data_IF_393293353625
#
_entry.id   IF_393293353625
#
_cell.length_a   1.000
_cell.length_b   1.000
_cell.length_c   1.000
_cell.angle_alpha   90.00
_cell.angle_beta   90.00
_cell.angle_gamma   90.00
#
_symmetry.space_group_name_H-M   'P 1'
#
loop_
_entity.id
_entity.type
_entity.pdbx_description
1 polymer ?
#
# COMPACT_ATOMS: atom_id res chain seq x y z
N UNK A 1 -9.03 -38.02 -3.26
CA UNK A 1 -10.50 -37.21 -3.47
C UNK A 1 -10.32 -35.79 -4.36
N UNK A 2 -10.73 -36.53 -5.61
CA UNK A 2 -10.11 -35.64 -7.27
C UNK A 2 -10.35 -33.87 -7.25
N UNK A 3 -9.55 -33.00 -6.98
CA UNK A 3 -10.30 -31.75 -6.96
C UNK A 3 -10.74 -31.44 -8.20
N UNK A 4 -12.02 -31.36 -8.66
CA UNK A 4 -12.79 -30.95 -9.79
C UNK A 4 -12.49 -29.67 -10.19
N UNK A 5 -11.79 -28.65 -10.71
CA UNK A 5 -12.17 -27.45 -11.21
C UNK A 5 -13.33 -27.25 -11.80
N UNK A 6 -13.88 -25.72 -11.38
CA UNK A 6 -15.49 -25.68 -12.22
C UNK A 6 -15.25 -25.48 -13.82
N UNK A 7 -15.91 -25.77 -14.57
CA UNK A 7 -15.65 -25.59 -16.04
C UNK A 7 -16.04 -24.26 -16.45
N UNK A 8 -16.67 -23.67 -15.54
CA UNK A 8 -17.76 -22.40 -15.68
C UNK A 8 -16.48 -21.31 -15.14
N UNK A 9 -15.69 -20.24 -15.78
CA UNK A 9 -14.79 -19.61 -15.31
C UNK A 9 -15.44 -18.28 -14.93
N UNK A 10 -16.28 -17.94 -15.29
CA UNK A 10 -16.84 -16.88 -14.26
C UNK A 10 -17.10 -17.59 -13.09
N UNK A 11 -17.93 -18.78 -12.49
CA UNK A 11 -17.70 -19.46 -11.23
C UNK A 11 -16.03 -19.81 -10.50
N UNK A 12 -15.25 -20.43 -11.47
CA UNK A 12 -13.98 -20.10 -10.67
C UNK A 12 -13.35 -18.82 -10.48
N UNK A 13 -13.57 -17.94 -11.08
CA UNK A 13 -13.49 -16.09 -10.78
C UNK A 13 -13.49 -16.13 -9.82
N UNK A 14 -14.91 -16.38 -9.35
CA UNK A 14 -15.69 -16.00 -7.84
C UNK A 14 -14.95 -17.06 -6.81
N UNK A 15 -15.09 -18.20 -6.72
CA UNK A 15 -14.36 -19.02 -6.05
C UNK A 15 -12.94 -18.42 -5.64
N UNK A 16 -11.91 -18.34 -6.76
CA UNK A 16 -10.67 -17.98 -6.36
C UNK A 16 -10.20 -16.67 -5.49
N UNK A 17 -10.76 -15.51 -6.22
CA UNK A 17 -11.67 -14.30 -5.14
C UNK A 17 -11.87 -14.44 -3.92
N UNK A 18 -12.91 -15.41 -3.60
CA UNK A 18 -13.36 -14.98 -2.38
C UNK A 18 -12.65 -16.18 -1.53
N UNK A 19 -11.79 -17.09 -1.83
CA UNK A 19 -10.45 -18.12 -1.30
C UNK A 19 -9.50 -17.28 -0.98
N UNK A 20 -9.03 -15.86 -1.90
CA UNK A 20 -8.22 -14.92 -1.57
C UNK A 20 -8.00 -14.20 -0.58
N UNK A 21 -9.47 -13.61 -1.05
CA UNK A 21 -10.25 -12.76 0.43
C UNK A 21 -10.08 -13.54 1.68
N UNK A 22 -10.45 -14.78 2.06
CA UNK A 22 -10.89 -15.83 3.17
C UNK A 22 -9.65 -16.07 3.78
N UNK A 23 -8.34 -16.30 2.61
CA UNK A 23 -6.98 -16.97 3.12
C UNK A 23 -6.11 -15.77 3.95
N UNK A 24 -6.61 -14.30 3.12
CA UNK A 24 -5.96 -12.90 3.81
C UNK A 24 -6.97 -12.61 4.81
N UNK A 25 -7.93 -12.50 5.43
CA UNK A 25 -8.66 -11.70 6.15
C UNK A 25 -9.07 -12.85 7.68
N UNK A 26 -9.05 -14.05 7.16
CA UNK A 26 -9.40 -15.16 8.09
C UNK A 26 -10.95 -15.41 8.45
N UNK A 27 -11.16 -16.89 8.52
CA UNK A 27 -12.11 -17.86 8.51
C UNK A 27 -14.00 -16.78 8.66
N UNK A 28 -13.48 -15.55 9.60
CA UNK A 28 -14.70 -15.11 10.23
C UNK A 28 -15.29 -14.00 8.90
N UNK A 29 -14.15 -13.87 7.42
CA UNK A 29 -14.79 -13.16 6.79
C UNK A 29 -15.41 -14.45 5.70
N UNK A 30 -15.37 -15.54 5.80
CA UNK A 30 -16.10 -16.87 5.05
C UNK A 30 -17.67 -16.68 5.98
N UNK A 31 -17.46 -16.81 7.45
CA UNK A 31 -18.61 -16.57 7.99
C UNK A 31 -19.72 -15.43 7.67
N UNK A 32 -19.27 -14.35 7.45
CA UNK A 32 -20.10 -12.95 7.61
C UNK A 32 -20.68 -13.36 5.68
N UNK A 33 -19.73 -13.92 4.75
CA UNK A 33 -19.64 -13.44 3.39
C UNK A 33 -20.86 -14.59 3.15
N UNK A 34 -21.01 -16.08 3.99
CA UNK A 34 -21.84 -16.85 4.09
C UNK A 34 -23.26 -16.14 4.38
N UNK A 35 -22.92 -15.51 5.30
CA UNK A 35 -24.63 -14.85 5.85
C UNK A 35 -25.46 -14.24 5.13
N UNK A 36 -24.77 -12.51 4.34
CA UNK A 36 -24.73 -11.62 3.90
C UNK A 36 -25.10 -12.23 2.55
N UNK A 37 -24.63 -13.37 1.60
CA UNK A 37 -24.79 -14.18 0.59
C UNK A 37 -25.83 -15.25 0.37
N UNK A 38 -26.48 -15.53 1.24
CA UNK A 38 -27.49 -16.45 2.14
C UNK A 38 -28.53 -16.73 0.65
N UNK A 39 -28.40 -17.41 -0.57
CA UNK A 39 -29.68 -17.52 -1.51
C UNK A 39 -28.98 -16.78 -2.51
N UNK A 40 -27.66 -16.66 -2.63
CA UNK A 40 -27.44 -16.44 -4.34
C UNK A 40 -26.84 -17.83 -4.29
N UNK A 41 -26.99 -17.58 -5.76
CA UNK A 41 -26.66 -18.88 -6.66
C UNK A 41 -25.17 -19.35 -6.95
N UNK A 42 -24.23 -17.97 -7.20
CA UNK A 42 -23.09 -17.93 -7.58
C UNK A 42 -21.83 -17.76 -6.04
N UNK A 43 -22.99 -17.93 -4.73
CA UNK A 43 -22.16 -18.30 -3.23
C UNK A 43 -22.86 -19.84 -3.17
N UNK A 44 -23.23 -20.07 -3.51
CA UNK A 44 -23.83 -21.54 -3.34
C UNK A 44 -22.75 -22.73 -2.86
N UNK A 45 -21.91 -22.64 -3.57
CA UNK A 45 -20.61 -23.59 -3.21
C UNK A 45 -20.00 -23.30 -1.82
N UNK A 46 -20.42 -22.05 -1.13
CA UNK A 46 -20.18 -21.99 0.72
C UNK A 46 -21.11 -22.60 1.02
N UNK A 47 -21.94 -23.51 0.88
CA UNK A 47 -23.15 -24.47 1.49
C UNK A 47 -23.17 -25.97 1.71
N UNK A 48 -22.24 -25.82 1.09
CA UNK A 48 -21.83 -27.04 -0.04
C UNK A 48 -21.61 -27.99 -1.17
N UNK A 49 -21.72 -28.89 -1.97
CA UNK A 49 -21.67 -29.13 -2.86
C UNK A 49 -20.25 -29.57 -3.95
N UNK A 50 -20.30 -29.51 -4.76
CA UNK A 50 -19.05 -30.34 -5.39
C UNK A 50 -18.01 -29.34 -5.87
N UNK A 51 -18.09 -28.30 -5.79
CA UNK A 51 -17.09 -27.02 -5.69
C UNK A 51 -16.52 -26.70 -4.28
N UNK A 52 -17.43 -26.91 -3.14
CA UNK A 52 -16.97 -26.89 -1.67
C UNK A 52 -15.40 -27.27 -1.62
N UNK A 53 -15.16 -28.69 -2.25
CA UNK A 53 -13.36 -28.79 -2.03
C UNK A 53 -12.72 -27.90 -2.82
N UNK A 54 -12.82 -27.94 -3.95
CA UNK A 54 -12.11 -26.96 -4.61
C UNK A 54 -12.09 -25.52 -3.98
N UNK A 55 -12.99 -24.93 -3.29
CA UNK A 55 -13.05 -23.80 -2.69
C UNK A 55 -11.76 -23.77 -1.72
N UNK A 56 -12.22 -25.33 -0.93
CA UNK A 56 -10.97 -25.17 0.29
C UNK A 56 -9.91 -25.39 0.02
N UNK A 57 -9.67 -26.03 -0.83
CA UNK A 57 -8.20 -26.27 -1.38
C UNK A 57 -7.64 -25.21 -1.85
N UNK A 58 -8.70 -24.32 -2.36
CA UNK A 58 -7.84 -22.60 -3.02
C UNK A 58 -7.37 -22.16 -1.67
N UNK A 59 -8.69 -22.01 -0.30
CA UNK A 59 -8.49 -21.16 0.76
C UNK A 59 -7.16 -21.95 1.27
N UNK A 60 -6.64 -22.88 1.18
CA UNK A 60 -5.74 -23.70 2.32
C UNK A 60 -4.40 -23.48 1.20
N UNK A 61 -4.70 -23.46 -0.05
CA UNK A 61 -3.74 -23.28 -0.90
C UNK A 61 -2.80 -21.99 -0.68
N UNK A 62 -3.91 -20.81 -0.87
CA UNK A 62 -4.33 -19.30 -0.62
C UNK A 62 -2.93 -19.47 0.66
N UNK A 63 -3.95 -19.75 2.15
CA UNK A 63 -3.44 -19.39 2.98
C UNK A 63 -1.65 -19.90 2.98
N UNK A 64 -1.93 -20.95 3.08
CA UNK A 64 -0.01 -21.84 2.69
C UNK A 64 1.16 -20.65 2.13
N UNK A 65 0.31 -20.61 0.91
CA UNK A 65 1.61 -19.66 0.37
C UNK A 65 1.86 -17.90 0.81
N UNK A 66 0.32 -17.60 1.72
CA UNK A 66 0.56 -16.34 2.57
C UNK A 66 1.35 -16.53 3.37
N UNK A 67 0.94 -17.85 3.95
CA UNK A 67 1.76 -18.35 5.95
C UNK A 67 3.68 -18.56 4.58
N UNK A 68 3.60 -19.23 3.71
CA UNK A 68 5.07 -19.42 3.25
C UNK A 68 5.60 -17.69 2.68
N UNK A 69 4.63 -16.68 2.49
CA UNK A 69 5.29 -15.61 1.54
C UNK A 69 5.38 -14.33 2.94
N UNK A 70 4.17 -14.89 4.41
CA UNK A 70 4.38 -13.90 5.72
C UNK A 70 5.07 -14.91 6.95
N UNK A 71 5.45 -16.12 6.66
CA UNK A 71 5.94 -16.81 7.57
C UNK A 71 7.11 -17.25 6.88
N UNK A 72 8.32 -16.81 6.59
CA UNK A 72 9.41 -17.31 7.79
C UNK A 72 9.07 -16.85 8.73
N UNK A 73 8.41 -16.47 9.63
CA UNK A 73 7.95 -16.39 11.25
C UNK A 73 6.81 -16.68 11.55
N UNK A 74 6.47 -17.79 11.92
CA UNK A 74 5.42 -18.56 12.91
C UNK A 74 6.59 -18.51 13.93
N UNK A 75 6.35 -17.84 14.83
CA UNK A 75 6.73 -18.51 16.81
C UNK A 75 6.47 -19.70 16.80
N UNK A 76 8.12 -20.48 17.07
CA UNK A 76 7.96 -21.44 17.74
C UNK A 76 7.87 -21.57 19.64
N UNK A 77 7.60 -20.58 19.81
CA UNK A 77 7.38 -20.02 21.12
C UNK A 77 6.29 -21.23 22.22
N UNK A 78 5.26 -22.39 21.63
CA UNK A 78 4.89 -23.21 22.48
C UNK A 78 4.77 -24.25 22.07
N UNK A 79 5.39 -24.81 20.43
CA UNK A 79 5.61 -26.01 20.43
C UNK A 79 7.09 -26.75 20.68
N UNK A 80 7.52 -25.73 21.15
CA UNK A 80 9.55 -26.49 21.82
C UNK A 80 9.51 -26.65 23.02
N UNK A 81 8.81 -26.31 23.89
CA UNK A 81 8.95 -26.89 25.05
C UNK A 81 8.61 -28.55 25.12
N UNK A 82 7.71 -29.09 24.34
CA UNK A 82 8.21 -30.49 24.21
C UNK A 82 9.30 -31.42 23.30
N UNK A 83 10.15 -30.42 21.94
CA UNK A 83 10.75 -30.94 21.45
C UNK A 83 12.26 -30.57 21.49
N UNK A 84 12.35 -29.94 22.51
CA UNK A 84 13.89 -29.98 23.32
C UNK A 84 13.97 -30.84 24.19
N UNK A 85 13.37 -32.20 24.60
CA UNK A 85 13.97 -32.86 24.32
C UNK A 85 14.74 -34.24 23.52
N UNK A 86 14.80 -33.86 22.90
CA UNK A 86 15.76 -35.24 21.33
C UNK A 86 16.62 -34.51 20.62
N UNK A 87 17.18 -33.56 21.11
CA UNK A 87 18.83 -32.98 20.30
C UNK A 87 18.98 -32.22 21.63
N UNK A 88 19.43 -32.72 22.86
CA UNK A 88 20.54 -33.24 23.77
C UNK A 88 21.83 -33.99 23.35
N UNK A 89 22.12 -34.84 21.93
CA UNK A 89 22.97 -35.72 22.08
C UNK A 89 23.24 -35.09 20.50
N UNK A 90 24.56 -33.88 20.49
CA UNK A 90 25.61 -33.88 19.69
C UNK A 90 26.26 -32.82 20.36
N UNK A 91 26.04 -31.99 21.52
CA UNK A 91 27.12 -31.21 21.81
C UNK A 91 28.31 -31.93 21.94
N UNK A 92 29.00 -32.85 22.05
CA UNK A 92 29.94 -33.30 22.10
C UNK A 92 31.04 -32.17 21.61
N UNK A 93 31.48 -31.12 22.69
CA UNK A 93 32.60 -30.83 22.83
C UNK A 93 33.79 -31.87 22.50
N UNK A 94 34.94 -31.95 21.89
CA UNK A 94 35.66 -33.14 21.55
C UNK A 94 36.79 -32.76 23.12
N UNK A 95 36.17 -33.94 23.69
CA UNK A 95 36.82 -33.89 25.36
C UNK A 95 37.75 -35.06 24.54
N UNK A 96 38.91 -34.11 24.12
CA UNK A 96 40.37 -35.13 23.90
C UNK A 96 41.19 -35.19 24.68
N UNK A 97 41.25 -34.32 26.38
CA UNK A 97 42.32 -34.23 27.12
C UNK A 97 41.55 -34.96 28.32
N UNK A 98 41.29 -35.95 27.72
CA UNK A 98 40.99 -37.02 29.30
C UNK A 98 41.74 -38.53 29.00
N UNK A 99 43.04 -38.56 29.14
CA UNK A 99 44.00 -39.75 28.51
C UNK A 99 44.94 -39.66 29.93
N UNK A 100 44.59 -40.41 30.87
CA UNK A 100 45.61 -40.98 31.72
C UNK A 100 46.86 -41.44 31.05
N UNK A 101 47.98 -41.80 31.29
CA UNK A 101 49.18 -42.39 30.99
C UNK A 101 49.14 -43.46 31.37
N UNK A 102 49.33 -44.70 30.58
CA UNK A 102 49.57 -46.15 30.16
C UNK A 102 50.45 -46.35 31.52
N UNK A 103 50.70 -47.50 32.41
CA UNK A 103 51.96 -47.86 33.17
C UNK A 103 52.94 -48.11 32.00
N UNK A 104 54.28 -48.39 32.65
CA UNK A 104 55.55 -48.83 31.81
C UNK A 104 55.48 -50.23 31.34
N UNK A 105 55.00 -50.16 30.02
CA UNK A 105 55.11 -51.61 29.26
C UNK A 105 56.84 -51.28 28.39
N UNK A 106 57.96 -51.71 28.95
CA UNK A 106 58.50 -51.66 27.73
C UNK A 106 58.65 -52.48 26.61
N UNK A 107 58.55 -52.21 25.73
CA UNK A 107 58.72 -52.62 24.00
C UNK A 107 59.85 -51.43 23.05
N UNK A 108 60.82 -52.47 22.07
CA UNK A 108 61.26 -51.37 21.81
C UNK A 108 60.97 -50.79 20.43
N UNK A 109 61.62 -49.27 20.53
CA UNK A 109 60.87 -48.25 20.27
C UNK A 109 60.75 -47.96 18.62
N UNK A 110 59.74 -47.63 18.35
CA UNK A 110 59.64 -46.97 16.87
C UNK A 110 58.72 -45.55 16.97
N UNK A 111 59.46 -44.65 15.90
CA UNK A 111 59.75 -43.27 16.24
C UNK A 111 57.66 -43.33 16.26
N UNK A 112 56.93 -42.35 16.53
CA UNK A 112 55.64 -42.14 16.30
C UNK A 112 55.72 -41.28 15.09
N UNK A 113 54.60 -41.59 14.03
CA UNK A 113 54.82 -40.73 13.09
C UNK A 113 53.93 -39.27 13.04
N UNK A 114 54.79 -38.52 12.97
CA UNK A 114 54.62 -37.00 12.76
C UNK A 114 52.97 -36.61 12.06
N UNK A 115 52.88 -36.93 11.00
CA UNK A 115 51.88 -36.54 10.25
C UNK A 115 50.40 -36.87 10.50
N UNK A 116 50.46 -38.31 11.41
CA UNK A 116 48.91 -38.45 12.02
C UNK A 116 48.75 -37.23 12.84
N UNK A 117 49.43 -36.85 13.84
CA UNK A 117 49.21 -36.00 15.07
C UNK A 117 48.54 -34.46 13.94
N UNK A 118 49.82 -33.81 13.31
CA UNK A 118 49.26 -32.82 12.32
C UNK A 118 47.88 -33.14 11.75
N UNK A 119 47.61 -34.39 10.55
CA UNK A 119 46.41 -34.23 10.26
C UNK A 119 44.97 -34.06 11.52
N UNK A 120 45.21 -34.36 12.81
CA UNK A 120 44.52 -34.20 14.02
C UNK A 120 43.69 -33.20 14.12
N UNK A 121 45.07 -32.26 13.84
CA UNK A 121 45.07 -30.91 14.07
C UNK A 121 44.45 -30.21 13.06
N UNK A 122 44.60 -30.29 12.10
CA UNK A 122 44.32 -29.62 10.49
C UNK A 122 42.61 -30.19 10.60
N UNK A 123 42.20 -31.03 10.59
CA UNK A 123 41.07 -31.60 10.87
C UNK A 123 40.15 -30.86 11.91
N UNK A 124 40.88 -30.58 13.13
CA UNK A 124 40.00 -29.70 14.20
C UNK A 124 40.20 -28.53 13.88
N UNK A 125 40.84 -27.71 13.37
CA UNK A 125 40.65 -26.37 12.75
C UNK A 125 39.77 -26.14 11.63
N UNK A 126 39.75 -27.22 10.79
CA UNK A 126 38.71 -26.73 9.45
C UNK A 126 37.24 -26.92 10.19
N UNK A 127 36.88 -28.23 11.09
CA UNK A 127 35.56 -28.34 11.97
C UNK A 127 35.42 -26.86 12.68
N UNK A 128 36.21 -26.08 13.54
CA UNK A 128 35.78 -24.84 14.23
C UNK A 128 36.27 -23.82 12.98
N UNK A 129 36.70 -23.77 12.07
CA UNK A 129 36.95 -22.73 11.22
C UNK A 129 34.90 -22.99 9.99
N UNK A 130 34.38 -24.10 10.14
CA UNK A 130 33.22 -24.49 9.71
C UNK A 130 32.13 -23.92 10.61
N UNK A 131 32.33 -24.48 12.43
CA UNK A 131 31.51 -23.81 12.88
C UNK A 131 31.50 -21.94 12.77
N UNK A 132 32.85 -21.19 12.52
CA UNK A 132 32.57 -19.91 12.82
C UNK A 132 31.84 -19.40 11.67
N UNK A 133 32.31 -20.10 10.72
CA UNK A 133 31.46 -19.74 9.17
C UNK A 133 30.14 -19.62 9.28
N UNK A 134 29.43 -20.48 9.95
CA UNK A 134 28.18 -20.84 10.20
C UNK A 134 27.55 -19.76 11.31
N UNK A 135 28.21 -19.52 12.55
CA UNK A 135 27.95 -18.57 13.46
C UNK A 135 28.06 -17.19 13.05
N UNK A 136 28.63 -16.93 11.72
CA UNK A 136 28.94 -15.47 11.42
C UNK A 136 27.85 -15.37 10.30
N UNK A 137 27.12 -16.62 9.43
CA UNK A 137 26.23 -16.40 8.52
C UNK A 137 24.85 -16.03 9.33
N UNK A 138 24.87 -17.05 10.51
CA UNK A 138 23.14 -16.64 11.31
C UNK A 138 23.01 -15.30 12.02
N UNK A 139 24.67 -15.12 12.55
CA UNK A 139 24.71 -13.37 12.90
C UNK A 139 24.38 -12.17 11.77
N UNK A 140 24.86 -12.54 10.82
CA UNK A 140 24.02 -12.15 8.76
C UNK A 140 22.94 -12.18 8.96
N UNK A 141 22.33 -13.62 8.79
CA UNK A 141 20.50 -13.43 8.79
C UNK A 141 19.75 -12.47 9.86
N UNK A 142 20.48 -12.91 10.78
CA UNK A 142 19.49 -12.08 12.05
C UNK A 142 19.58 -10.86 11.80
N UNK A 143 20.59 -9.66 11.54
CA UNK A 143 20.98 -8.29 11.11
C UNK A 143 20.06 -8.23 10.00
N UNK A 144 20.04 -8.84 9.22
CA UNK A 144 18.91 -8.73 7.79
C UNK A 144 17.58 -8.92 8.40
N UNK A 145 16.94 -10.04 8.99
CA UNK A 145 16.04 -9.73 9.74
C UNK A 145 15.37 -9.00 10.74
N UNK A 146 16.44 -8.12 11.79
CA UNK A 146 16.12 -7.34 12.29
C UNK A 146 15.98 -6.08 11.48
N UNK A 147 16.96 -5.83 10.37
CA UNK A 147 16.88 -4.46 10.03
C UNK A 147 15.41 -4.32 8.92
N UNK A 148 14.91 -5.75 8.45
CA UNK A 148 13.61 -5.79 7.93
C UNK A 148 12.50 -5.11 8.56
N UNK A 149 12.42 -6.20 9.93
CA UNK A 149 11.52 -6.03 10.80
C UNK A 149 11.48 -4.66 10.91
N UNK A 150 12.37 -3.87 11.58
CA UNK A 150 12.44 -2.55 11.76
C UNK A 150 12.19 -1.50 10.58
N UNK A 151 12.54 -1.86 9.10
CA UNK A 151 11.99 -1.21 7.80
C UNK A 151 10.17 -1.27 7.85
N UNK A 152 9.96 -2.12 8.73
CA UNK A 152 8.74 -2.58 8.20
C UNK A 152 7.92 -1.59 9.14
N UNK A 153 8.47 -1.66 10.65
CA UNK A 153 7.81 -0.88 11.39
C UNK A 153 8.00 0.36 11.38
N UNK A 154 9.13 1.16 10.72
CA UNK A 154 8.77 2.40 11.18
C UNK A 154 8.30 2.94 9.23
N UNK A 155 7.95 2.10 8.38
CA UNK A 155 7.11 2.19 7.00
C UNK A 155 5.30 2.40 7.85
N UNK A 156 5.70 1.54 9.01
CA UNK A 156 3.83 1.36 9.60
C UNK A 156 3.70 2.56 10.38
N UNK A 157 4.24 3.20 11.07
CA UNK A 157 4.60 4.57 12.02
C UNK A 157 4.04 5.70 10.79
N UNK A 158 4.77 5.47 9.71
CA UNK A 158 4.51 6.67 8.34
C UNK A 158 3.52 6.46 8.07
N UNK A 159 2.52 5.45 8.02
CA UNK A 159 1.84 5.26 7.49
C UNK A 159 0.26 5.57 8.15
N UNK A 160 0.39 5.32 9.68
CA UNK A 160 -0.32 5.71 10.69
C UNK A 160 -0.10 7.21 10.90
N UNK A 161 0.97 8.12 11.18
CA UNK A 161 0.89 9.11 10.90
C UNK A 161 0.22 10.14 9.95
N UNK A 162 0.35 9.28 8.36
CA UNK A 162 -0.36 9.74 7.46
C UNK A 162 -1.81 9.84 7.36
N UNK A 163 -2.34 8.84 7.79
CA UNK A 163 -3.78 8.25 8.04
C UNK A 163 -4.04 9.46 9.09
N UNK A 164 -3.64 9.46 10.41
CA UNK A 164 -4.44 10.68 11.41
C UNK A 164 -3.77 11.82 11.06
N UNK A 165 -3.18 12.23 9.95
CA UNK A 165 -2.95 13.77 9.69
C UNK A 165 -4.19 14.21 8.79
N UNK A 166 -3.78 12.87 7.78
CA UNK A 166 -5.57 12.77 6.67
C UNK A 166 -6.87 13.58 7.33
N UNK A 167 -7.15 11.97 8.37
CA UNK A 167 -8.20 12.51 9.23
C UNK A 167 -8.16 13.98 9.84
N UNK A 168 -7.11 14.52 10.85
CA UNK A 168 -7.40 15.30 11.75
C UNK A 168 -8.12 16.54 10.50
N UNK A 169 -7.26 16.75 9.40
CA UNK A 169 -7.58 17.72 8.18
C UNK A 169 -8.79 17.56 7.88
N UNK A 170 -9.47 16.21 7.65
CA UNK A 170 -10.76 15.97 7.46
C UNK A 170 -11.70 16.90 7.98
N UNK A 171 -11.87 16.11 9.12
CA UNK A 171 -12.37 16.70 10.95
C UNK A 171 -12.51 18.45 10.81
N UNK A 172 -11.02 18.87 10.57
CA UNK A 172 -11.11 20.18 10.67
C UNK A 172 -11.57 21.17 9.65
N UNK A 173 -11.76 20.18 8.36
CA UNK A 173 -12.55 20.95 6.79
C UNK A 173 -14.88 20.63 7.30
N UNK A 174 -14.33 19.73 7.97
CA UNK A 174 -15.95 19.33 8.34
C UNK A 174 -16.47 20.31 9.18
N UNK A 175 -15.48 20.36 10.04
CA UNK A 175 -16.32 21.65 11.77
C UNK A 175 -16.03 23.18 10.61
N UNK A 176 -15.16 23.31 9.83
CA UNK A 176 -15.51 24.77 8.93
C UNK A 176 -16.61 24.73 8.35
N UNK A 177 -16.90 23.82 7.58
CA UNK A 177 -18.13 23.68 7.14
C UNK A 177 -19.07 23.85 7.74
N UNK A 178 -19.54 23.01 8.59
CA UNK A 178 -20.24 23.16 9.75
C UNK A 178 -20.30 25.14 10.27
N UNK A 179 -19.30 25.74 10.69
CA UNK A 179 -18.93 26.53 10.85
C UNK A 179 -19.59 27.95 9.68
N UNK A 180 -19.75 27.53 8.30
CA UNK A 180 -19.58 28.32 7.55
C UNK A 180 -20.74 27.99 7.17
N UNK A 181 -21.47 27.02 6.97
CA UNK A 181 -22.90 26.90 6.85
C UNK A 181 -23.22 26.26 5.73
N UNK A 182 -21.88 25.33 4.93
CA UNK A 182 -22.04 24.62 3.98
C UNK A 182 -21.87 23.14 3.95
N UNK A 183 -23.24 22.55 3.22
CA UNK A 183 -23.50 21.09 3.64
C UNK A 183 -22.54 20.35 2.78
N UNK A 184 -21.31 19.44 2.69
CA UNK A 184 -20.20 19.11 2.18
C UNK A 184 -21.06 17.34 1.56
N UNK A 185 -21.92 17.08 2.13
CA UNK A 185 -22.79 16.05 1.98
C UNK A 185 -23.56 16.47 0.22
N UNK A 186 -23.98 17.88 0.58
CA UNK A 186 -24.96 18.30 -0.66
C UNK A 186 -24.21 18.87 -1.84
N UNK A 187 -22.94 18.76 -0.95
CA UNK A 187 -21.86 19.22 -2.54
C UNK A 187 -21.25 17.58 -3.14
N UNK A 188 -21.44 16.74 -2.20
CA UNK A 188 -20.95 15.55 -2.51
C UNK A 188 -21.50 14.94 -3.48
N UNK A 189 -23.34 14.76 -3.61
CA UNK A 189 -24.05 14.62 -4.37
C UNK A 189 -24.36 15.07 -5.90
N UNK A 190 -23.50 16.47 -5.45
CA UNK A 190 -23.49 17.02 -6.44
C UNK A 190 -22.02 16.31 -7.52
N UNK A 191 -21.23 16.53 -6.69
CA UNK A 191 -19.70 15.67 -7.93
C UNK A 191 -20.23 14.13 -8.17
N UNK A 192 -20.65 13.53 -7.45
CA UNK A 192 -20.66 11.80 -7.54
C UNK A 192 -21.16 11.93 -9.37
N UNK A 193 -22.04 12.38 -9.65
CA UNK A 193 -22.51 12.48 -11.29
C UNK A 193 -21.28 12.85 -12.00
N UNK A 194 -20.16 14.08 -11.95
CA UNK A 194 -18.87 14.26 -12.28
C UNK A 194 -17.99 13.57 -12.29
N UNK A 195 -18.15 12.96 -11.33
CA UNK A 195 -16.59 11.85 -10.98
C UNK A 195 -16.99 10.24 -11.69
N UNK A 196 -18.42 10.06 -11.97
CA UNK A 196 -18.68 9.12 -12.73
C UNK A 196 -18.70 9.08 -14.22
N UNK A 197 -19.14 10.06 -14.68
CA UNK A 197 -19.67 10.54 -16.02
C UNK A 197 -19.06 11.37 -16.41
N UNK A 198 -18.36 12.47 -15.85
CA UNK A 198 -17.90 13.71 -16.88
C UNK A 198 -18.40 14.42 -17.96
N UNK A 199 -20.25 14.22 -17.67
CA UNK A 199 -20.90 15.26 -18.73
C UNK A 199 -20.46 16.58 -18.93
N UNK A 200 -21.22 17.54 -20.01
CA UNK A 200 -21.59 18.64 -19.80
C UNK A 200 -22.11 19.21 -18.94
N UNK A 201 -23.51 18.50 -19.17
CA UNK A 201 -24.52 18.97 -18.40
C UNK A 201 -23.98 18.59 -16.62
N UNK A 202 -22.96 17.83 -15.47
CA UNK A 202 -22.85 17.35 -14.73
C UNK A 202 -21.68 18.43 -14.47
N UNK A 203 -20.61 18.94 -15.30
CA UNK A 203 -19.82 20.09 -14.69
C UNK A 203 -20.54 21.28 -14.66
N UNK A 204 -21.55 21.30 -15.81
CA UNK A 204 -22.40 23.11 -15.56
C UNK A 204 -23.12 22.99 -14.20
N UNK A 205 -23.69 22.33 -14.16
CA UNK A 205 -24.44 21.76 -12.42
C UNK A 205 -23.98 22.16 -11.35
N UNK A 206 -22.45 21.41 -11.32
CA UNK A 206 -21.20 21.90 -10.42
C UNK A 206 -20.70 23.21 -10.39
N UNK A 207 -20.35 23.59 -11.54
CA UNK A 207 -19.95 24.89 -11.74
C UNK A 207 -21.06 25.87 -11.15
N UNK A 208 -22.73 25.59 -11.46
CA UNK A 208 -23.57 26.57 -10.95
C UNK A 208 -23.67 26.45 -9.71
N UNK A 209 -23.46 25.31 -9.17
CA UNK A 209 -23.48 25.36 -7.40
C UNK A 209 -22.14 25.90 -6.77
N UNK A 210 -21.20 25.79 -7.23
CA UNK A 210 -19.73 26.45 -6.52
C UNK A 210 -20.13 27.52 -6.44
N UNK A 211 -20.16 28.67 -7.65
CA UNK A 211 -20.43 30.11 -7.93
C UNK A 211 -21.71 30.39 -6.92
N UNK A 212 -22.27 29.92 -6.41
CA UNK A 212 -23.81 29.96 -5.97
C UNK A 212 -23.62 30.07 -4.49
N UNK A 213 -22.78 28.86 -4.01
CA UNK A 213 -22.70 28.54 -2.56
C UNK A 213 -21.01 29.31 -2.25
N UNK A 214 -19.65 29.67 -2.83
CA UNK A 214 -18.93 30.66 -2.81
C UNK A 214 -18.74 31.73 -2.29
N UNK A 215 -19.75 32.30 -1.43
CA UNK A 215 -20.07 33.78 -1.29
C UNK A 215 -19.16 34.88 -0.70
N UNK A 216 -18.04 34.04 0.11
CA UNK A 216 -17.16 34.50 1.03
C UNK A 216 -15.83 34.16 0.65
N UNK A 217 -14.50 34.57 1.41
CA UNK A 217 -13.20 33.63 1.20
C UNK A 217 -13.23 32.34 1.98
N UNK A 218 -14.34 32.47 3.34
CA UNK A 218 -14.34 30.64 3.90
C UNK A 218 -14.24 29.72 3.86
N UNK A 219 -15.56 30.19 2.81
CA UNK A 219 -16.64 29.17 1.86
C UNK A 219 -15.59 28.75 0.39
N UNK A 220 -14.96 29.79 -0.24
CA UNK A 220 -14.05 29.29 -1.11
C UNK A 220 -12.72 28.68 -0.80
N UNK A 221 -12.42 28.54 0.49
CA UNK A 221 -11.50 28.19 0.66
C UNK A 221 -11.85 26.38 1.42
N UNK A 222 -12.58 26.67 1.96
CA UNK A 222 -13.36 25.15 2.29
C UNK A 222 -13.44 24.29 0.86
N UNK A 223 -14.60 24.79 -0.11
CA UNK A 223 -14.76 23.96 -1.21
C UNK A 223 -13.57 23.79 -2.16
N UNK A 224 -12.69 24.58 -2.33
CA UNK A 224 -11.60 24.30 -2.91
C UNK A 224 -10.45 23.10 -2.33
N UNK A 225 -10.52 23.49 -0.92
CA UNK A 225 -9.86 22.09 -0.04
C UNK A 225 -10.65 20.95 -0.45
N UNK A 226 -11.93 20.42 -0.31
CA UNK A 226 -12.46 19.73 0.01
C UNK A 226 -12.41 18.84 -1.68
N UNK A 227 -12.16 20.10 -2.81
CA UNK A 227 -12.09 19.36 -4.44
C UNK A 227 -10.49 18.57 -4.42
N UNK A 228 -9.79 19.27 -3.89
CA UNK A 228 -8.54 19.22 -3.69
C UNK A 228 -8.13 17.40 -2.88
N UNK A 229 -9.15 17.38 -1.81
CA UNK A 229 -8.50 15.84 -0.89
C UNK A 229 -9.35 15.06 -1.65
N UNK A 230 -10.44 15.35 -2.41
CA UNK A 230 -11.25 14.34 -3.34
C UNK A 230 -10.36 13.79 -3.95
N UNK A 231 -9.42 14.37 -5.08
CA UNK A 231 -8.78 14.09 -5.98
C UNK A 231 -7.55 13.64 -5.26
N UNK A 232 -7.41 14.14 -4.11
CA UNK A 232 -5.55 13.22 -3.71
C UNK A 232 -5.82 12.29 -3.02
N UNK A 233 -7.45 11.89 -2.37
CA UNK A 233 -7.39 10.28 -1.89
C UNK A 233 -6.57 9.36 -2.80
N UNK A 234 -5.49 8.09 -1.65
CA UNK A 234 -5.25 7.17 -2.52
C UNK A 234 -6.24 6.14 -3.20
N UNK A 235 -5.98 5.91 -4.23
CA UNK A 235 -6.68 4.49 -4.75
C UNK A 235 -7.80 5.40 -5.81
N UNK A 236 -8.22 7.01 -5.79
CA UNK A 236 -8.80 7.59 -6.85
C UNK A 236 -8.26 7.07 -8.52
N UNK A 237 -8.83 6.94 -9.29
CA UNK A 237 -8.68 6.72 -10.93
C UNK A 237 -8.32 7.97 -11.48
N UNK A 238 -7.68 7.88 -11.95
CA UNK A 238 -6.87 8.90 -13.11
C UNK A 238 -7.98 9.72 -13.94
N UNK A 239 -9.13 8.73 -14.43
CA UNK A 239 -9.87 9.18 -15.13
C UNK A 239 -11.04 10.18 -13.87
N UNK A 240 -11.69 9.87 -12.77
CA UNK A 240 -11.72 10.44 -11.82
C UNK A 240 -11.02 11.99 -10.98
N UNK A 241 -10.00 11.87 -11.41
CA UNK A 241 -9.05 12.75 -11.34
C UNK A 241 -9.10 13.91 -12.14
N UNK A 242 -8.85 13.16 -13.11
CA UNK A 242 -9.28 14.50 -14.00
C UNK A 242 -10.80 14.71 -14.75
N UNK A 243 -11.71 14.57 -14.13
CA UNK A 243 -13.16 15.04 -14.05
C UNK A 243 -13.16 16.20 -12.68
N UNK A 244 -12.38 15.80 -11.98
CA UNK A 244 -12.41 16.68 -10.99
C UNK A 244 -11.57 17.86 -11.31
N UNK A 245 -10.41 17.85 -12.07
CA UNK A 245 -9.61 19.22 -12.83
C UNK A 245 -10.59 20.03 -13.96
N UNK A 246 -11.23 19.34 -14.53
CA UNK A 246 -12.49 19.49 -15.63
C UNK A 246 -13.47 20.85 -15.00
N UNK A 247 -14.09 20.65 -13.77
CA UNK A 247 -15.01 20.77 -12.96
C UNK A 247 -13.83 22.29 -12.47
N UNK A 248 -12.99 22.04 -12.00
CA UNK A 248 -12.08 22.91 -11.32
C UNK A 248 -11.94 24.12 -12.78
N UNK A 249 -11.27 23.72 -13.75
CA UNK A 249 -11.01 24.72 -14.77
C UNK A 249 -12.16 25.05 -15.34
N UNK A 250 -13.56 24.71 -15.46
CA UNK A 250 -14.50 25.46 -15.80
C UNK A 250 -14.66 26.16 -15.16
N UNK A 251 -14.92 26.40 -13.57
CA UNK A 251 -15.08 27.45 -12.96
C UNK A 251 -14.10 28.59 -12.87
N UNK A 252 -12.57 28.45 -12.89
CA UNK A 252 -11.59 29.05 -13.25
C UNK A 252 -11.83 30.19 -14.91
N UNK A 253 -12.08 29.68 -15.27
CA UNK A 253 -12.32 29.80 -16.60
C UNK A 253 -13.60 30.80 -16.74
N UNK A 254 -14.68 30.47 -15.98
CA UNK A 254 -15.76 31.15 -15.69
C UNK A 254 -15.63 32.37 -15.13
N UNK A 255 -14.78 32.62 -13.67
CA UNK A 255 -14.39 33.93 -13.28
C UNK A 255 -13.60 34.45 -13.68
N UNK A 256 -12.73 34.15 -14.63
CA UNK A 256 -11.55 35.13 -15.88
C UNK A 256 -12.52 35.81 -16.91
N UNK A 257 -13.53 35.45 -17.53
CA UNK A 257 -14.80 35.63 -18.06
C UNK A 257 -15.60 36.64 -17.62
N UNK A 258 -16.36 36.43 -16.34
CA UNK A 258 -17.08 37.17 -15.53
C UNK A 258 -16.06 38.79 -15.23
N UNK A 259 -16.61 39.30 -15.93
CA UNK A 259 -15.48 41.18 -15.44
C UNK A 259 -16.69 41.98 -13.89
N UNK A 260 -18.00 41.46 -14.18
CA UNK A 260 -18.79 42.03 -13.73
C UNK A 260 -18.72 42.08 -11.90
N UNK A 261 -18.54 41.01 -11.35
CA UNK A 261 -18.16 40.43 -10.42
C UNK A 261 -16.49 40.41 -9.13
N UNK A 262 -16.14 41.88 -9.59
CA UNK A 262 -14.74 41.50 -9.42
C UNK A 262 -14.28 40.81 -8.07
N UNK A 263 -13.80 40.99 -6.92
CA UNK A 263 -13.59 40.67 -5.67
C UNK A 263 -13.59 39.48 -5.35
N UNK A 264 -15.05 38.85 -5.31
CA UNK A 264 -15.41 37.29 -5.33
C UNK A 264 -14.59 36.72 -6.03
N UNK A 265 -15.42 36.85 -7.38
CA UNK A 265 -14.36 35.70 -8.45
C UNK A 265 -12.97 35.58 -8.52
N UNK A 266 -12.46 36.30 -8.38
CA UNK A 266 -10.44 36.84 -7.82
C UNK A 266 -10.43 35.91 -6.38
N UNK A 267 -11.10 35.96 -5.26
CA UNK A 267 -10.73 34.91 -4.14
C UNK A 267 -11.01 33.21 -4.57
N UNK A 268 -12.35 32.87 -5.12
CA UNK A 268 -12.51 31.95 -5.49
C UNK A 268 -11.05 31.65 -6.30
N UNK A 269 -11.45 32.48 -7.61
CA UNK A 269 -10.12 32.09 -8.59
C UNK A 269 -8.83 31.52 -7.77
N UNK A 270 -8.33 32.65 -7.22
CA UNK A 270 -7.16 31.93 -5.95
C UNK A 270 -6.92 31.11 -5.44
N UNK A 271 -8.18 30.24 -4.48
CA UNK A 271 -8.40 29.26 -4.20
C UNK A 271 -8.31 28.09 -5.09
N UNK A 272 -8.90 28.37 -5.91
CA UNK A 272 -8.90 27.73 -7.31
C UNK A 272 -7.60 26.97 -7.91
N UNK A 273 -6.52 27.80 -7.97
CA UNK A 273 -5.64 27.94 -8.40
C UNK A 273 -4.43 27.09 -7.49
N UNK A 274 -5.07 27.36 -6.55
CA UNK A 274 -3.66 26.54 -4.91
C UNK A 274 -4.14 24.86 -4.81
N UNK A 275 -5.57 24.94 -5.66
CA UNK A 275 -5.64 23.37 -5.37
C UNK A 275 -5.28 22.66 -6.96
N UNK A 276 -5.52 23.35 -7.80
CA UNK A 276 -5.64 22.65 -9.55
C UNK A 276 -4.47 22.15 -9.89
N UNK A 277 -3.06 23.06 -8.98
CA UNK A 277 -1.67 22.72 -9.24
C UNK A 277 -1.58 21.19 -8.38
N UNK A 278 -1.66 20.65 -7.30
CA UNK A 278 -1.18 19.47 -6.82
C UNK A 278 -2.32 18.54 -7.42
N UNK A 279 -3.66 18.64 -7.50
CA UNK A 279 -4.49 18.27 -8.09
C UNK A 279 -3.59 17.25 -9.45
N UNK A 280 -3.36 18.55 -10.49
CA UNK A 280 -2.45 17.63 -11.37
C UNK A 280 -1.24 17.43 -11.66
N UNK A 281 -0.58 17.73 -10.55
CA UNK A 281 0.51 17.15 -10.20
C UNK A 281 0.96 15.99 -9.43
N UNK A 282 -0.14 15.64 -9.05
CA UNK A 282 -0.67 13.97 -8.23
C UNK A 282 -1.22 13.42 -9.72
N UNK A 283 -2.15 14.01 -10.55
CA UNK A 283 -2.69 13.30 -11.30
C UNK A 283 -1.23 13.02 -12.48
N UNK A 284 -0.78 13.72 -12.68
CA UNK A 284 0.58 13.46 -13.87
C UNK A 284 1.47 12.33 -13.39
N UNK A 285 1.73 12.28 -11.76
CA UNK A 285 2.67 11.52 -11.05
C UNK A 285 1.63 9.68 -11.02
N UNK A 286 0.38 9.95 -10.74
CA UNK A 286 -0.40 9.09 -10.95
C UNK A 286 -0.60 8.60 -12.67
N UNK A 287 -0.15 8.75 -13.57
CA UNK A 287 -0.48 8.76 -15.29
C UNK A 287 0.30 7.15 -15.52
N UNK A 288 -0.43 6.18 -16.01
CA UNK A 288 0.03 4.65 -15.86
C UNK A 288 0.31 4.61 -17.67
N UNK A 289 -0.46 5.32 -18.37
CA UNK A 289 -0.52 5.36 -19.80
C UNK A 289 -0.24 6.50 -20.77
N UNK A 290 -0.26 6.43 -21.71
CA UNK A 290 0.69 7.63 -22.97
C UNK A 290 -0.68 8.55 -23.44
N UNK A 291 -2.10 7.83 -23.52
CA UNK A 291 -3.21 8.52 -23.73
C UNK A 291 -3.47 9.41 -22.24
N UNK A 292 -3.60 8.81 -20.92
CA UNK A 292 -3.59 9.86 -19.83
C UNK A 292 -2.87 10.86 -20.07
N UNK A 293 -1.28 10.66 -20.47
CA UNK A 293 -0.30 11.67 -20.36
C UNK A 293 -0.86 12.81 -21.24
N UNK A 294 -0.77 12.43 -22.89
CA UNK A 294 -1.84 13.37 -23.49
C UNK A 294 -2.51 13.98 -23.13
N UNK A 295 -3.99 13.83 -22.46
CA UNK A 295 -5.07 14.51 -22.44
C UNK A 295 -4.39 15.42 -21.01
N UNK A 296 -3.40 15.04 -20.03
CA UNK A 296 -2.95 16.44 -18.93
C UNK A 296 -1.84 17.33 -20.17
N UNK A 297 -1.12 16.66 -21.12
CA UNK A 297 -0.07 17.84 -21.99
C UNK A 297 -0.98 18.65 -22.72
N UNK A 298 -2.41 18.00 -23.17
CA UNK A 298 -3.24 18.94 -23.93
C UNK A 298 -3.86 19.84 -23.17
N UNK A 299 -3.94 19.90 -21.49
CA UNK A 299 -4.40 20.57 -21.17
C UNK A 299 -3.73 21.50 -20.44
N UNK A 300 -2.23 21.45 -19.98
CA UNK A 300 -1.70 22.34 -20.15
C UNK A 300 -1.27 22.77 -21.23
N UNK A 301 -1.33 22.79 -22.18
CA UNK A 301 -0.77 23.66 -23.72
C UNK A 301 -2.28 24.67 -23.86
N UNK A 302 -3.08 24.51 -23.57
CA UNK A 302 -4.41 25.10 -23.74
C UNK A 302 -4.63 25.88 -22.39
N UNK A 303 -3.70 26.23 -21.27
CA UNK A 303 -3.03 26.55 -20.16
C UNK A 303 -1.95 27.69 -20.78
N UNK A 304 -1.21 27.60 -21.34
CA UNK A 304 -0.03 28.27 -21.92
C UNK A 304 -0.39 29.23 -23.07
N UNK A 305 -1.68 28.15 -23.63
CA UNK A 305 -1.94 29.56 -25.28
C UNK A 305 -2.77 30.34 -24.96
N UNK A 306 -4.18 30.03 -24.08
CA UNK A 306 -4.85 31.19 -23.71
C UNK A 306 -4.73 31.91 -22.80
N UNK A 307 -3.28 33.15 -22.89
CA UNK A 307 -2.97 34.46 -22.58
C UNK A 307 -4.27 34.76 -21.14
N UNK A 308 -3.60 35.11 -20.07
CA UNK A 308 -3.85 35.22 -18.89
C UNK A 308 -4.96 33.88 -18.02
N UNK A 309 -4.66 32.25 -18.57
CA UNK A 309 -5.81 31.66 -17.77
C UNK A 309 -4.92 31.47 -16.10
N UNK A 310 -3.90 31.27 -16.52
CA UNK A 310 -2.61 31.59 -15.22
C UNK A 310 -1.44 32.08 -15.65
N UNK A 311 -0.47 33.04 -14.40
CA UNK A 311 0.31 32.98 -14.66
C UNK A 311 1.79 32.72 -14.53
N UNK A 312 2.70 32.96 -15.00
CA UNK A 312 3.68 32.26 -15.73
C UNK A 312 4.53 31.29 -14.16
N UNK A 313 4.29 31.85 -13.04
CA UNK A 313 4.74 31.12 -11.85
C UNK A 313 3.81 29.75 -11.52
N UNK A 314 2.39 30.16 -11.55
CA UNK A 314 1.90 28.79 -11.51
C UNK A 314 1.82 27.66 -13.05
N UNK A 315 2.38 28.26 -14.04
CA UNK A 315 2.67 27.02 -15.07
C UNK A 315 4.10 26.70 -15.09
N UNK A 316 5.10 27.41 -14.55
CA UNK A 316 5.78 26.75 -14.14
C UNK A 316 5.91 25.72 -13.08
N UNK A 317 5.19 26.04 -11.91
CA UNK A 317 4.81 24.99 -10.94
C UNK A 317 4.32 23.61 -11.67
N UNK A 318 3.25 23.39 -12.56
CA UNK A 318 2.19 22.53 -13.36
C UNK A 318 3.50 22.07 -14.40
N UNK A 319 4.66 22.60 -14.67
CA UNK A 319 5.79 21.78 -15.65
C UNK A 319 6.62 21.29 -14.34
N UNK A 320 6.88 21.20 -12.87
CA UNK A 320 7.58 20.30 -12.23
C UNK A 320 6.74 19.55 -11.52
N UNK A 321 6.28 18.32 -12.24
CA UNK A 321 5.25 17.59 -11.15
C UNK A 321 5.69 17.62 -9.39
N UNK A 322 7.36 17.03 -9.46
CA UNK A 322 7.17 16.28 -8.08
C UNK A 322 7.55 17.12 -7.14
N UNK A 323 8.45 18.10 -7.57
CA UNK A 323 8.90 19.44 -6.39
C UNK A 323 7.61 19.97 -6.17
N UNK A 324 6.74 20.23 -7.18
CA UNK A 324 5.79 21.38 -6.43
C UNK A 324 4.96 19.97 -6.21
N UNK A 325 4.92 19.41 -6.34
CA UNK A 325 3.56 18.04 -4.71
C UNK A 325 3.90 18.31 -3.87
N UNK A 326 6.12 17.97 -3.78
CA UNK A 326 6.50 18.47 -2.73
C UNK A 326 5.94 19.23 -1.31
N UNK A 327 5.53 19.96 -1.95
CA UNK A 327 5.86 21.91 -1.51
C UNK A 327 4.34 21.71 -0.80
N UNK A 328 2.87 21.16 -1.17
CA UNK A 328 1.98 20.80 -0.86
C UNK A 328 2.04 19.55 0.34
N UNK A 329 2.60 18.71 0.16
CA UNK A 329 2.82 17.21 1.48
C UNK A 329 3.10 17.98 2.90
N UNK A 330 4.19 19.41 2.95
CA UNK A 330 4.58 19.97 4.10
C UNK A 330 3.67 20.79 4.57
#
# INVERSE_FOLDING_TARGET
MEVVPPNDIELRNIIDKLAEFVARNGPEFESMTKTKQKGNAKFAFLYGGEYYNYYQYKVATKQQALMKQQGGGMNPFNQQQQQNQQSQNSNQMPQIWSNPPPGPQVAPQQPPPQPAINAQIAAQIEAITTQQNALREQIRQSDINLQAQHGVLLQQQQVQIDEAVTRAQNDALVKQSDEHKISLSDFDAILQPIIDSCTKDSISNGKGWILQHCTDSGKCQIISQYLLRKALIAGVLFAQKLHLIYLVNDVIHHCNASSSIRKRNDELKKCLEGAVIPMFCNAQITTATDEQRAKLTKLLSLWESKGNFFDACVISKLKSPPSSLQEYQN
#
